data_IF_305427287497
#
_entry.id   IF_305427287497
#
_cell.length_a   1.000
_cell.length_b   1.000
_cell.length_c   1.000
_cell.angle_alpha   90.00
_cell.angle_beta   90.00
_cell.angle_gamma   90.00
#
_symmetry.space_group_name_H-M   'P 1'
#
loop_
_entity.id
_entity.type
_entity.pdbx_description
1 polymer ?
#
# COMPACT_ATOMS: atom_id res chain seq x y z
N UNK A 1 -19.83 -6.87 19.28
CA UNK A 1 -18.52 -6.89 20.02
C UNK A 1 -18.13 -5.86 18.95
N UNK A 2 -17.30 -5.02 18.99
CA UNK A 2 -16.50 -4.23 17.96
C UNK A 2 -15.42 -4.50 17.72
N UNK A 3 -14.82 -5.32 17.02
CA UNK A 3 -13.33 -5.72 16.68
C UNK A 3 -12.46 -4.87 16.51
N UNK A 4 -11.67 -4.60 17.66
CA UNK A 4 -10.66 -3.44 17.66
C UNK A 4 -9.57 -4.53 17.08
N UNK A 5 -9.00 -3.75 16.03
CA UNK A 5 -7.90 -3.82 15.36
C UNK A 5 -6.80 -3.66 15.51
N UNK A 6 -6.28 -4.04 16.31
CA UNK A 6 -4.73 -3.78 17.13
C UNK A 6 -3.67 -2.71 15.98
N UNK A 7 -3.70 -2.44 14.58
CA UNK A 7 -3.22 -1.82 13.73
C UNK A 7 -3.56 -0.49 13.61
N UNK A 8 -4.60 -0.12 14.37
CA UNK A 8 -4.66 1.48 14.74
C UNK A 8 -4.03 1.77 15.58
N UNK A 9 -3.82 0.90 16.69
CA UNK A 9 -2.77 1.77 17.50
C UNK A 9 -1.37 2.30 17.51
N UNK A 10 -1.07 0.91 16.42
CA UNK A 10 0.38 1.44 15.89
C UNK A 10 0.12 2.65 14.72
N UNK A 11 -0.47 2.82 13.81
CA UNK A 11 -0.69 3.57 13.14
C UNK A 11 -0.78 5.53 13.95
N UNK A 12 -1.50 5.37 14.96
CA UNK A 12 -1.32 6.88 15.85
C UNK A 12 -0.17 6.67 16.34
N UNK A 13 1.07 5.88 16.74
CA UNK A 13 2.35 5.85 16.98
C UNK A 13 2.80 6.43 15.90
N UNK A 14 2.80 5.91 14.77
CA UNK A 14 3.34 6.23 13.47
C UNK A 14 2.96 7.74 13.07
N UNK A 15 1.88 8.27 13.49
CA UNK A 15 1.81 9.52 12.93
C UNK A 15 2.22 10.37 14.03
N UNK A 16 1.98 9.79 15.52
CA UNK A 16 2.83 10.45 16.53
C UNK A 16 4.31 11.18 16.54
N UNK A 17 4.48 9.55 15.43
CA UNK A 17 6.32 9.31 15.37
C UNK A 17 6.97 10.54 14.18
N UNK A 18 6.25 10.53 13.65
CA UNK A 18 5.92 11.61 12.17
C UNK A 18 5.97 13.21 12.59
N UNK A 19 5.02 13.77 13.84
CA UNK A 19 5.15 14.58 14.37
C UNK A 19 6.44 14.65 14.93
N UNK A 20 6.70 14.22 15.50
CA UNK A 20 7.93 14.26 16.63
C UNK A 20 9.13 14.42 15.44
N UNK A 21 9.14 13.52 14.83
CA UNK A 21 10.36 13.77 13.71
C UNK A 21 10.46 15.06 12.57
N UNK A 22 9.36 15.90 12.67
CA UNK A 22 8.86 17.13 11.69
C UNK A 22 9.62 18.08 13.12
N UNK A 23 8.97 17.86 14.06
CA UNK A 23 9.73 18.92 15.11
C UNK A 23 10.80 18.88 15.75
N UNK A 24 11.72 17.49 15.72
CA UNK A 24 12.47 17.38 15.85
C UNK A 24 13.80 18.14 14.25
N UNK A 25 13.47 17.72 13.25
CA UNK A 25 13.89 18.23 12.63
C UNK A 25 13.92 19.85 12.59
N UNK A 26 13.20 20.34 12.39
CA UNK A 26 12.67 22.05 12.92
C UNK A 26 13.74 22.38 13.96
N UNK A 27 14.10 21.32 15.22
CA UNK A 27 15.00 22.08 16.27
C UNK A 27 16.43 22.07 15.51
N UNK A 28 16.89 20.82 14.63
CA UNK A 28 17.98 21.08 13.73
C UNK A 28 18.03 22.21 12.65
N UNK A 29 17.40 22.23 11.96
CA UNK A 29 17.83 23.69 10.84
C UNK A 29 17.41 24.61 11.60
N UNK A 30 16.91 25.15 12.45
CA UNK A 30 16.96 26.41 13.73
C UNK A 30 18.42 26.15 14.11
N UNK A 31 18.86 25.36 14.77
CA UNK A 31 20.52 25.52 15.00
C UNK A 31 21.65 25.79 13.95
N UNK A 32 21.27 24.67 12.89
CA UNK A 32 21.93 24.70 11.55
C UNK A 32 22.31 26.14 10.99
N UNK A 33 21.07 27.00 11.08
CA UNK A 33 20.61 28.41 10.41
C UNK A 33 21.13 28.99 11.42
N UNK A 34 21.16 29.35 12.67
CA UNK A 34 21.94 30.26 13.73
C UNK A 34 23.48 30.14 13.42
N UNK A 35 24.66 28.96 13.22
CA UNK A 35 25.62 28.50 12.95
C UNK A 35 25.71 29.28 11.69
N UNK A 36 25.35 29.42 10.55
CA UNK A 36 25.32 30.41 9.28
C UNK A 36 24.87 31.52 9.64
N UNK A 37 24.52 31.92 10.49
CA UNK A 37 24.40 33.49 10.29
C UNK A 37 25.38 34.12 10.94
N UNK A 38 26.21 33.37 12.12
CA UNK A 38 27.55 33.60 12.77
C UNK A 38 28.59 34.01 12.02
N UNK A 39 28.77 33.25 11.13
CA UNK A 39 29.97 32.78 10.38
C UNK A 39 30.76 34.36 9.19
N UNK A 40 29.41 34.93 9.00
CA UNK A 40 29.60 36.11 8.01
C UNK A 40 29.65 36.92 8.47
N UNK A 41 30.09 37.62 9.85
CA UNK A 41 30.39 38.49 10.77
C UNK A 41 32.03 39.17 10.47
N UNK A 42 33.12 38.37 10.30
CA UNK A 42 34.31 38.32 10.43
C UNK A 42 35.16 38.89 9.28
N UNK A 43 34.87 38.77 8.24
CA UNK A 43 35.67 39.44 6.87
C UNK A 43 34.87 40.67 6.05
N UNK A 44 35.07 41.89 6.38
CA UNK A 44 35.95 43.12 5.51
C UNK A 44 35.69 44.12 6.47
N UNK A 45 36.66 44.55 6.95
CA UNK A 45 37.76 45.92 7.07
C UNK A 45 39.00 45.94 5.99
N UNK A 46 38.51 45.63 4.97
CA UNK A 46 39.47 46.58 3.97
C UNK A 46 39.12 47.93 3.16
N UNK A 47 39.55 49.27 3.44
CA UNK A 47 39.17 50.04 2.82
C UNK A 47 39.46 49.97 1.11
N UNK A 48 38.59 50.62 0.50
CA UNK A 48 38.82 51.16 -0.91
C UNK A 48 38.24 52.53 -0.94
N UNK A 49 38.60 53.32 -1.31
CA UNK A 49 38.01 54.80 -1.73
C UNK A 49 37.72 54.73 -3.21
N UNK A 50 36.83 54.63 -3.44
CA UNK A 50 37.07 55.50 -5.38
C UNK A 50 35.25 55.22 -5.55
N UNK A 51 35.00 56.47 -5.80
CA UNK A 51 34.22 56.81 -6.55
C UNK A 51 32.43 56.23 -6.70
N UNK A 52 31.89 57.35 -6.50
CA UNK A 52 30.36 57.70 -6.91
C UNK A 52 30.14 57.76 -8.37
N UNK A 53 29.46 56.48 -9.17
CA UNK A 53 28.86 56.73 -9.80
C UNK A 53 27.58 55.22 -9.52
N UNK A 54 26.78 56.26 -9.94
CA UNK A 54 25.33 56.16 -9.56
C UNK A 54 24.45 54.98 -10.26
N UNK A 55 24.50 54.13 -9.70
CA UNK A 55 24.03 52.82 -10.63
C UNK A 55 22.40 52.30 -9.58
N UNK A 56 21.31 53.05 -9.78
CA UNK A 56 20.32 52.67 -9.44
C UNK A 56 19.79 50.85 -9.61
N UNK A 57 20.31 50.18 -8.43
CA UNK A 57 20.24 49.07 -8.54
C UNK A 57 18.49 49.08 -8.07
N UNK A 58 17.65 48.33 -8.96
CA UNK A 58 16.35 47.92 -8.69
C UNK A 58 16.34 46.99 -7.76
N UNK A 59 16.88 46.98 -6.64
CA UNK A 59 16.89 45.92 -5.43
C UNK A 59 14.77 45.91 -5.37
N UNK A 60 14.91 44.75 -6.46
CA UNK A 60 14.00 43.91 -6.13
C UNK A 60 13.40 42.76 -4.61
N UNK A 61 12.79 43.27 -4.06
CA UNK A 61 12.42 43.25 -2.15
C UNK A 61 12.19 41.75 -3.04
N UNK A 62 12.77 40.82 -2.87
CA UNK A 62 12.22 39.62 -2.27
C UNK A 62 11.46 39.69 -1.31
N UNK A 63 10.08 39.53 -1.31
CA UNK A 63 9.55 39.04 -0.08
C UNK A 63 9.40 37.50 0.04
N UNK A 64 10.30 37.22 1.44
CA UNK A 64 10.35 36.38 1.79
C UNK A 64 9.09 35.70 2.59
N UNK A 65 8.78 34.57 2.81
CA UNK A 65 7.10 33.76 3.79
C UNK A 65 8.06 34.17 5.37
N UNK A 66 6.91 34.93 6.28
CA UNK A 66 7.19 35.24 6.90
C UNK A 66 6.70 34.05 8.08
N UNK A 67 7.76 33.72 9.33
CA UNK A 67 7.90 32.36 10.03
C UNK A 67 5.97 32.12 10.47
N UNK A 68 5.19 32.96 11.08
CA UNK A 68 3.80 33.29 11.33
C UNK A 68 2.83 32.50 9.96
N UNK A 69 2.98 32.86 8.71
CA UNK A 69 2.43 32.10 7.40
C UNK A 69 3.00 30.67 7.71
N UNK A 70 3.90 30.42 7.89
CA UNK A 70 4.37 28.88 7.77
C UNK A 70 3.81 28.01 8.42
N UNK A 71 3.95 28.37 9.96
CA UNK A 71 3.19 27.98 11.43
C UNK A 71 1.71 27.63 10.68
N UNK A 72 0.91 28.40 10.38
CA UNK A 72 -0.12 28.76 10.57
C UNK A 72 -0.61 28.11 9.33
N UNK A 73 -0.06 27.80 8.28
CA UNK A 73 -0.25 26.65 6.95
C UNK A 73 -0.36 24.94 7.32
N UNK A 74 0.84 24.80 8.39
CA UNK A 74 1.66 23.68 8.79
C UNK A 74 0.32 23.17 9.94
N UNK A 75 -0.31 24.36 10.39
CA UNK A 75 -1.17 23.85 11.57
C UNK A 75 -2.70 23.45 10.88
N UNK A 76 -2.80 23.86 9.64
CA UNK A 76 -3.91 23.52 9.09
C UNK A 76 -3.91 22.44 8.31
N UNK A 77 -2.84 22.39 7.83
CA UNK A 77 -2.69 20.69 6.73
C UNK A 77 -2.41 19.56 8.09
N UNK A 78 -1.76 19.68 9.05
CA UNK A 78 -1.78 18.47 10.41
C UNK A 78 -3.06 18.41 10.28
N UNK A 79 -4.26 19.41 10.67
CA UNK A 79 -5.68 18.94 10.98
C UNK A 79 -6.67 18.53 9.94
N UNK A 80 -6.57 18.59 8.57
CA UNK A 80 -6.90 18.48 7.47
C UNK A 80 -6.31 16.88 7.02
N UNK A 81 -5.23 16.75 7.36
CA UNK A 81 -4.44 15.25 7.27
C UNK A 81 -5.03 14.52 8.01
N UNK A 82 -5.11 14.75 9.55
CA UNK A 82 -5.83 13.82 10.60
C UNK A 82 -6.78 13.30 9.79
N UNK A 83 -7.75 14.08 9.51
CA UNK A 83 -9.29 13.43 9.21
C UNK A 83 -9.22 12.51 7.76
N UNK A 84 -8.09 12.90 6.50
CA UNK A 84 -8.05 12.70 5.60
C UNK A 84 -7.44 11.28 5.64
N UNK A 85 -6.81 10.80 6.26
CA UNK A 85 -5.48 9.47 6.43
C UNK A 85 -6.19 8.37 6.75
N UNK A 86 -7.11 8.46 7.74
CA UNK A 86 -8.04 7.35 7.87
C UNK A 86 -8.96 6.89 7.05
N UNK A 87 -9.35 8.12 6.37
CA UNK A 87 -10.82 7.82 5.28
C UNK A 87 -10.08 7.33 3.82
N UNK A 88 -8.87 7.59 3.72
CA UNK A 88 -7.81 7.12 2.70
C UNK A 88 -7.83 5.88 2.66
N UNK A 89 -7.04 5.08 3.84
CA UNK A 89 -6.74 3.74 4.11
C UNK A 89 -8.23 2.72 4.24
N UNK A 90 -9.41 3.11 4.51
CA UNK A 90 -10.69 2.55 4.47
C UNK A 90 -10.40 2.28 3.17
N UNK A 91 -10.32 3.17 1.85
CA UNK A 91 -11.05 3.42 0.47
C UNK A 91 -9.46 2.33 -0.22
N UNK A 92 -8.94 2.71 0.57
CA UNK A 92 -7.81 1.60 -0.36
C UNK A 92 -8.24 -0.13 -0.01
N UNK A 93 -8.15 -0.23 1.20
CA UNK A 93 -8.56 -1.79 1.65
C UNK A 93 -9.95 -2.00 1.07
N UNK A 94 -11.14 -0.94 0.92
CA UNK A 94 -11.95 -1.40 0.38
C UNK A 94 -11.62 -1.95 -0.96
N UNK A 95 -10.99 -1.06 -1.92
CA UNK A 95 -10.44 -1.26 -3.09
C UNK A 95 -10.01 -2.23 -3.72
N UNK A 96 -8.78 -3.18 -2.78
CA UNK A 96 -7.90 -4.19 -2.56
C UNK A 96 -8.93 -5.40 -2.31
N UNK A 97 -10.28 -5.45 -1.21
CA UNK A 97 -10.56 -6.70 -1.07
C UNK A 97 -11.93 -6.41 -2.61
N UNK A 98 -12.30 -5.23 -3.37
CA UNK A 98 -13.07 -5.50 -4.68
C UNK A 98 -12.20 -6.14 -5.70
N UNK A 99 -11.15 -5.57 -5.88
CA UNK A 99 -10.02 -6.39 -6.88
C UNK A 99 -9.98 -7.85 -6.69
N UNK A 100 -9.57 -8.36 -5.17
CA UNK A 100 -9.68 -9.61 -4.75
C UNK A 100 -10.73 -10.33 -5.57
N UNK A 101 -12.04 -9.99 -4.95
CA UNK A 101 -13.16 -10.39 -5.13
C UNK A 101 -13.53 -10.55 -6.75
N UNK A 102 -12.69 -9.70 -7.54
CA UNK A 102 -12.85 -9.98 -9.07
C UNK A 102 -12.19 -10.82 -9.85
N UNK A 103 -10.98 -10.99 -8.84
CA UNK A 103 -9.90 -12.32 -9.30
C UNK A 103 -10.31 -13.20 -8.91
N UNK A 104 -11.03 -13.74 -7.82
CA UNK A 104 -12.06 -14.83 -7.52
C UNK A 104 -13.29 -15.52 -8.19
N UNK A 105 -13.91 -14.25 -8.91
CA UNK A 105 -14.91 -14.86 -9.38
C UNK A 105 -14.61 -15.41 -11.23
N UNK A 106 -13.31 -14.44 -11.56
CA UNK A 106 -13.09 -15.10 -12.54
C UNK A 106 -12.11 -16.33 -12.51
N UNK A 107 -11.92 -16.81 -11.51
CA UNK A 107 -11.03 -18.18 -11.25
C UNK A 107 -12.35 -18.98 -11.60
N UNK A 108 -13.57 -18.32 -10.50
CA UNK A 108 -14.82 -19.67 -10.64
C UNK A 108 -15.24 -19.51 -11.84
N UNK A 109 -15.26 -18.50 -12.58
CA UNK A 109 -15.82 -18.43 -13.94
C UNK A 109 -15.14 -19.49 -14.80
N UNK A 110 -13.66 -19.47 -14.89
CA UNK A 110 -12.55 -19.93 -15.59
C UNK A 110 -12.66 -21.76 -15.05
N UNK A 111 -13.18 -22.29 -13.94
CA UNK A 111 -12.86 -23.12 -13.64
C UNK A 111 -14.25 -24.29 -14.10
N UNK A 112 -15.40 -23.13 -14.16
CA UNK A 112 -16.64 -24.06 -15.05
C UNK A 112 -16.22 -23.98 -16.28
N UNK A 113 -15.94 -23.13 -17.02
CA UNK A 113 -15.22 -23.28 -18.04
C UNK A 113 -14.50 -24.85 -18.78
N UNK A 114 -13.46 -24.80 -17.85
CA UNK A 114 -12.65 -25.93 -17.87
C UNK A 114 -13.24 -27.20 -17.70
N UNK A 115 -14.05 -27.04 -16.63
CA UNK A 115 -14.79 -28.15 -16.44
C UNK A 115 -16.10 -28.82 -17.94
N UNK A 116 -16.68 -27.83 -18.31
CA UNK A 116 -17.47 -27.94 -19.32
C UNK A 116 -16.78 -28.36 -20.51
N UNK A 117 -15.36 -28.07 -21.17
CA UNK A 117 -14.37 -28.16 -21.77
C UNK A 117 -13.93 -29.79 -21.48
N UNK A 118 -13.37 -29.99 -20.41
CA UNK A 118 -13.21 -31.32 -20.40
C UNK A 118 -14.32 -33.06 -19.75
N UNK A 119 -15.58 -32.07 -20.12
CA UNK A 119 -17.10 -32.78 -20.18
C UNK A 119 -16.62 -32.86 -22.29
N UNK A 120 -16.38 -31.88 -22.70
CA UNK A 120 -16.56 -32.07 -24.17
C UNK A 120 -15.83 -33.29 -24.96
N UNK A 121 -14.48 -32.78 -24.11
CA UNK A 121 -13.07 -33.84 -24.34
C UNK A 121 -13.18 -35.00 -24.27
N UNK A 122 -13.71 -35.56 -22.53
CA UNK A 122 -13.32 -36.68 -22.17
C UNK A 122 -14.80 -37.28 -21.26
N UNK A 123 -16.17 -36.33 -21.69
CA UNK A 123 -17.15 -37.17 -21.37
C UNK A 123 -17.45 -37.03 -19.83
N UNK A 124 -16.24 -36.35 -19.11
CA UNK A 124 -17.09 -36.14 -17.57
C UNK A 124 -15.83 -34.76 -16.94
N UNK A 125 -16.79 -34.19 -16.04
CA UNK A 125 -16.42 -33.01 -15.45
C UNK A 125 -14.73 -33.34 -15.33
N UNK A 126 -13.80 -32.60 -14.99
CA UNK A 126 -12.75 -32.56 -14.26
C UNK A 126 -12.27 -30.81 -14.45
N UNK A 127 -11.62 -31.01 -12.80
CA UNK A 127 -10.58 -29.64 -12.50
C UNK A 127 -9.26 -29.39 -12.00
N UNK A 128 -8.96 -28.84 -12.74
CA UNK A 128 -6.95 -28.93 -12.50
C UNK A 128 -6.87 -28.54 -11.61
N UNK A 129 -5.26 -29.13 -10.85
CA UNK A 129 -4.94 -29.20 -9.88
C UNK A 129 -4.28 -27.87 -9.38
N UNK A 130 -3.86 -26.83 -10.39
CA UNK A 130 -3.75 -25.17 -9.84
C UNK A 130 -5.11 -24.42 -10.73
N UNK A 131 -6.08 -23.91 -9.86
CA UNK A 131 -6.75 -23.10 -10.07
C UNK A 131 -6.94 -22.24 -11.03
N UNK A 132 -5.59 -21.62 -10.87
CA UNK A 132 -4.80 -20.56 -11.92
C UNK A 132 -4.94 -20.96 -13.76
N UNK A 133 -4.92 -22.31 -13.69
CA UNK A 133 -4.31 -22.84 -14.81
C UNK A 133 -6.10 -22.93 -16.00
N UNK A 134 -7.21 -22.58 -15.18
CA UNK A 134 -8.54 -22.58 -15.78
C UNK A 134 -8.54 -21.25 -15.78
N UNK A 135 -7.95 -20.31 -16.02
CA UNK A 135 -7.64 -18.99 -16.84
C UNK A 135 -7.00 -18.42 -17.90
N UNK A 136 -7.55 -18.05 -18.81
CA UNK A 136 -6.30 -17.78 -19.98
C UNK A 136 -5.89 -16.57 -20.20
N UNK A 137 -5.73 -15.72 -18.76
CA UNK A 137 -4.67 -14.66 -18.58
C UNK A 137 -4.62 -14.97 -16.94
N UNK A 138 -3.51 -15.37 -16.64
CA UNK A 138 -3.26 -15.32 -14.91
C UNK A 138 -3.22 -13.72 -14.44
N UNK A 139 -3.59 -13.33 -12.87
CA UNK A 139 -3.44 -12.40 -13.02
C UNK A 139 -2.02 -11.82 -12.27
N UNK A 140 -2.01 -10.54 -12.30
CA UNK A 140 -0.63 -9.23 -12.06
C UNK A 140 -0.41 -9.99 -10.90
N UNK A 141 0.74 -10.16 -10.73
CA UNK A 141 1.54 -10.62 -9.40
C UNK A 141 1.41 -12.34 -9.11
N UNK A 142 1.04 -12.81 -10.10
CA UNK A 142 1.00 -14.47 -10.02
C UNK A 142 2.57 -15.08 -9.86
N UNK A 143 2.89 -15.64 -8.77
CA UNK A 143 4.47 -16.31 -8.71
C UNK A 143 4.81 -17.66 -9.71
N UNK A 144 3.57 -18.63 -8.97
CA UNK A 144 3.54 -19.83 -9.25
C UNK A 144 4.67 -20.24 -8.59
N UNK A 145 4.90 -20.12 -7.75
CA UNK A 145 6.50 -21.11 -7.31
C UNK A 145 5.79 -22.03 -6.10
N UNK A 146 4.38 -22.07 -5.61
CA UNK A 146 4.03 -22.80 -4.81
C UNK A 146 4.16 -22.65 -3.61
N UNK A 147 4.43 -21.13 -3.30
CA UNK A 147 4.34 -21.11 -1.96
C UNK A 147 2.92 -20.25 -1.36
N UNK A 148 3.10 -19.59 -0.59
CA UNK A 148 2.28 -18.28 0.30
C UNK A 148 2.98 -17.34 -0.12
N UNK A 149 2.01 -16.41 -0.39
CA UNK A 149 2.15 -15.19 -1.00
C UNK A 149 2.66 -13.94 0.10
N UNK A 150 4.37 -13.38 -0.61
CA UNK A 150 4.91 -12.81 0.73
C UNK A 150 5.71 -11.66 0.02
N UNK A 151 4.70 -11.23 -0.95
CA UNK A 151 5.07 -9.53 -1.66
C UNK A 151 3.93 -9.06 -1.98
N UNK A 152 3.60 -7.49 -1.71
CA UNK A 152 3.03 -6.68 -1.92
C UNK A 152 1.83 -7.34 -3.41
N UNK A 153 0.96 -7.63 -3.56
CA UNK A 153 0.55 -7.64 -4.36
C UNK A 153 0.06 -9.15 -5.04
N UNK A 154 0.81 -9.69 -5.04
CA UNK A 154 1.55 -11.66 -5.06
C UNK A 154 0.29 -12.15 -4.93
N UNK A 155 0.07 -13.03 -6.16
CA UNK A 155 -0.78 -14.27 -5.85
C UNK A 155 -0.04 -15.34 -5.87
N UNK A 156 -0.35 -16.35 -5.29
CA UNK A 156 0.24 -17.45 -5.50
C UNK A 156 -1.00 -18.98 -4.72
N UNK A 157 -0.42 -19.99 -5.11
CA UNK A 157 -1.17 -21.42 -4.89
C UNK A 157 -0.25 -22.23 -4.29
N UNK A 158 -0.24 -22.53 -3.20
CA UNK A 158 0.13 -24.01 -2.83
C UNK A 158 -0.02 -25.19 -2.43
N UNK A 159 -1.17 -25.94 -3.70
CA UNK A 159 -1.55 -27.06 -3.69
C UNK A 159 -2.95 -26.71 -3.16
N UNK A 160 -3.23 -26.00 -2.07
CA UNK A 160 -4.45 -26.43 -1.47
C UNK A 160 -5.14 -24.87 -0.99
N UNK A 161 -4.88 -23.70 -0.98
CA UNK A 161 -4.98 -22.50 -0.76
C UNK A 161 -4.28 -21.76 -1.70
N UNK A 162 -5.15 -20.67 -2.38
CA UNK A 162 -4.39 -19.52 -2.99
C UNK A 162 -4.75 -18.28 -2.01
N UNK A 163 -3.20 -17.65 -2.01
CA UNK A 163 -2.79 -16.33 -1.27
C UNK A 163 -2.88 -15.29 -2.06
N UNK A 164 -3.01 -14.59 -1.58
CA UNK A 164 -2.67 -13.06 -1.91
C UNK A 164 -2.60 -12.25 -0.86
N UNK A 165 -1.08 -11.13 -1.13
CA UNK A 165 -0.63 -10.44 0.10
C UNK A 165 -1.22 -9.24 -0.38
N UNK A 166 -1.86 -8.02 0.80
CA UNK A 166 -1.96 -6.63 0.15
C UNK A 166 -0.65 -5.91 0.52
N UNK A 167 -0.98 -4.49 0.56
CA UNK A 167 0.02 -3.63 0.81
C UNK A 167 0.17 -3.47 2.28
N UNK A 168 -0.43 -3.75 3.15
CA UNK A 168 -0.48 -3.46 4.46
C UNK A 168 0.21 -4.77 5.03
N UNK A 169 0.80 -5.78 4.30
CA UNK A 169 1.25 -7.16 4.70
C UNK A 169 -0.10 -8.07 5.60
N UNK A 170 -1.50 -7.66 4.86
CA UNK A 170 -1.83 -9.03 5.45
C UNK A 170 -1.95 -9.75 4.20
N UNK A 171 -2.41 -11.07 4.87
CA UNK A 171 -2.24 -11.89 3.97
C UNK A 171 -3.99 -13.02 3.98
N UNK A 172 -4.43 -12.87 2.59
CA UNK A 172 -6.00 -13.25 2.65
C UNK A 172 -5.83 -14.59 1.89
N UNK A 173 -6.25 -16.11 2.40
CA UNK A 173 -6.62 -17.28 1.71
C UNK A 173 -8.09 -17.37 1.11
N UNK A 174 -7.87 -18.62 0.30
CA UNK A 174 -9.42 -18.85 -0.35
C UNK A 174 -8.79 -20.53 -0.47
N UNK A 175 -9.42 -21.44 0.08
CA UNK A 175 -9.14 -22.66 0.03
C UNK A 175 -9.93 -23.19 -1.24
N UNK A 176 -9.22 -24.11 -2.31
CA UNK A 176 -9.16 -24.99 -3.26
C UNK A 176 -9.39 -25.92 -2.63
N UNK A 177 -10.97 -26.93 -3.61
CA UNK A 177 -10.84 -28.41 -3.30
C UNK A 177 -11.30 -28.50 -4.78
N UNK A 178 -10.12 -29.34 -5.52
CA UNK A 178 -10.34 -29.89 -6.63
C UNK A 178 -11.94 -30.64 -7.14
N UNK A 179 -12.14 -31.10 -6.01
CA UNK A 179 -13.22 -32.34 -6.23
C UNK A 179 -12.67 -33.57 -6.43
N UNK A 180 -13.45 -34.69 -6.16
CA UNK A 180 -13.56 -36.13 -6.80
C UNK A 180 -14.37 -36.49 -7.93
N UNK A 181 -13.02 -36.77 -8.60
CA UNK A 181 -13.75 -37.44 -10.16
C UNK A 181 -14.09 -38.77 -10.36
N UNK A 182 -13.94 -39.84 -9.26
CA UNK A 182 -13.73 -40.89 -9.62
C UNK A 182 -14.68 -42.10 -9.38
N UNK A 183 -15.61 -41.75 -8.33
CA UNK A 183 -16.28 -42.73 -7.57
C UNK A 183 -17.74 -43.04 -7.25
N UNK A 184 -18.47 -41.96 -8.50
CA UNK A 184 -20.06 -41.88 -8.57
C UNK A 184 -20.60 -40.81 -7.30
N UNK A 185 -19.74 -40.35 -6.56
CA UNK A 185 -19.99 -39.29 -6.09
C UNK A 185 -19.08 -38.20 -6.26
N UNK A 186 -20.09 -37.59 -7.85
CA UNK A 186 -18.80 -36.53 -8.16
C UNK A 186 -19.09 -35.20 -6.94
N UNK A 187 -18.04 -34.54 -6.55
CA UNK A 187 -18.34 -33.29 -6.46
C UNK A 187 -17.17 -32.37 -7.34
N UNK A 188 -17.96 -31.01 -7.09
CA UNK A 188 -17.43 -30.19 -8.02
C UNK A 188 -16.16 -29.77 -7.41
N UNK A 189 -15.26 -29.02 -8.04
CA UNK A 189 -14.13 -28.05 -7.78
C UNK A 189 -14.94 -26.78 -6.69
N UNK A 190 -14.51 -26.57 -5.95
CA UNK A 190 -15.41 -25.45 -4.69
C UNK A 190 -13.81 -24.54 -4.67
N UNK A 191 -14.64 -23.37 -4.02
CA UNK A 191 -13.61 -22.28 -3.56
C UNK A 191 -14.00 -21.95 -2.23
N UNK A 192 -13.70 -21.87 -1.13
CA UNK A 192 -14.14 -21.22 -0.32
C UNK A 192 -14.21 -19.99 -0.07
N UNK A 193 -15.27 -19.19 1.32
CA UNK A 193 -14.85 -17.44 1.24
C UNK A 193 -13.73 -17.54 1.71
N UNK A 194 -13.52 -16.48 1.83
CA UNK A 194 -11.93 -15.40 2.25
C UNK A 194 -11.76 -15.14 3.51
N UNK A 195 -10.94 -16.03 3.75
CA UNK A 195 -10.22 -15.91 5.52
C UNK A 195 -8.93 -15.45 5.85
N UNK A 196 -8.28 -14.73 6.79
CA UNK A 196 -7.69 -14.08 7.19
C UNK A 196 -6.71 -15.19 7.42
N UNK A 197 -5.29 -15.44 7.71
CA UNK A 197 -4.23 -16.19 8.14
C UNK A 197 -4.32 -16.74 9.40
N UNK A 198 -4.98 -15.84 10.61
CA UNK A 198 -5.15 -16.08 11.81
C UNK A 198 -7.13 -16.54 12.19
N UNK A 199 -7.11 -16.53 11.11
CA UNK A 199 -8.78 -17.43 11.00
C UNK A 199 -8.83 -18.36 10.10
N UNK A 200 -8.06 -19.44 10.49
CA UNK A 200 -8.16 -20.73 9.41
C UNK A 200 -8.94 -21.37 10.66
N UNK A 201 -10.13 -22.18 9.23
CA UNK A 201 -10.73 -22.76 10.20
C UNK A 201 -10.17 -24.12 10.44
N UNK A 202 -10.18 -24.88 11.71
CA UNK A 202 -9.53 -25.97 12.31
C UNK A 202 -10.59 -27.09 11.41
#
# INVERSE_FOLDING_TARGET
>A
MPLYSPNYFSMIKLCLFVFIDIFSINRICGTAFALVMVHEDSQTKKKSKMNNAMLKTNKKINKGFTLIELIMVTIILGILAAVAIPRYVATVTRAEQSAEDAVISNIKSGLETFATEQLMEHGRRMWPGNPFHALETTPDGFSGDSSIANIDGEWDFNGEQISHMRGDNSVYHWHYSRGNTGTGTETSGSLSVRYDSNDYPD
#
